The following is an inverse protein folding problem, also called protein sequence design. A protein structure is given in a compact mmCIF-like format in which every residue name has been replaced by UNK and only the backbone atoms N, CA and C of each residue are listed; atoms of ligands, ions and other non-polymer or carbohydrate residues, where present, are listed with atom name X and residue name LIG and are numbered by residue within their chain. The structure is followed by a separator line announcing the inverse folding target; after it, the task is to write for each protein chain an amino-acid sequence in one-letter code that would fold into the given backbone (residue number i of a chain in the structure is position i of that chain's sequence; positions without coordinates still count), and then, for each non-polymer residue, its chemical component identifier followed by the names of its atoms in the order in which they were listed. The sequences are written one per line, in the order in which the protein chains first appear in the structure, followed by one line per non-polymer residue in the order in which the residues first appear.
data_IF_446746161864
#
_entry.id   IF_446746161864
#
_cell.length_a   1.000
_cell.length_b   1.000
_cell.length_c   1.000
_cell.angle_alpha   90.00
_cell.angle_beta   90.00
_cell.angle_gamma   90.00
#
_symmetry.space_group_name_H-M   'P 1'
#
loop_
_entity.id
_entity.type
_entity.pdbx_description
1 polymer ?
#
# COMPACT_ATOMS: atom_id res chain seq x y z
N UNK A 1 -31.93 8.67 -11.38
CA UNK A 1 -30.67 8.46 -10.56
C UNK A 1 -30.13 9.63 -10.38
N UNK A 2 -28.90 10.25 -9.61
CA UNK A 2 -28.43 10.99 -9.55
C UNK A 2 -26.73 10.69 -9.93
N UNK A 3 -26.29 11.66 -10.46
CA UNK A 3 -24.62 11.41 -10.49
C UNK A 3 -23.75 10.51 -9.41
N UNK A 4 -24.73 11.19 -8.38
CA UNK A 4 -23.61 10.77 -6.74
C UNK A 4 -24.04 9.85 -6.54
N UNK A 5 -25.53 9.08 -6.55
CA UNK A 5 -25.87 7.82 -6.08
C UNK A 5 -25.62 6.75 -7.39
N UNK A 6 -24.77 7.45 -8.58
CA UNK A 6 -24.04 6.56 -9.36
C UNK A 6 -22.65 5.98 -9.04
N UNK A 7 -21.94 7.02 -8.62
CA UNK A 7 -21.13 6.67 -7.89
C UNK A 7 -20.42 6.64 -6.78
N UNK A 8 -21.34 6.54 -5.83
CA UNK A 8 -22.02 5.46 -4.73
C UNK A 8 -21.81 4.01 -4.64
N UNK A 9 -22.42 3.49 -6.07
CA UNK A 9 -22.64 2.48 -6.56
C UNK A 9 -20.84 1.34 -6.92
N UNK A 10 -19.96 3.00 -6.86
CA UNK A 10 -18.99 2.27 -7.80
C UNK A 10 -18.14 1.72 -6.49
N UNK A 11 -17.57 0.52 -6.59
CA UNK A 11 -16.62 -0.44 -5.73
C UNK A 11 -15.14 0.44 -5.30
N UNK A 12 -14.98 1.48 -6.13
CA UNK A 12 -13.68 2.41 -5.54
C UNK A 12 -14.22 3.63 -4.44
N UNK A 13 -15.40 3.64 -4.69
CA UNK A 13 -16.03 5.30 -3.89
C UNK A 13 -15.90 5.05 -2.75
N UNK A 14 -15.77 4.03 -1.72
CA UNK A 14 -14.96 3.59 -0.44
C UNK A 14 -13.44 4.43 -0.10
N UNK A 15 -12.96 4.29 -1.21
CA UNK A 15 -11.84 4.57 -1.19
C UNK A 15 -11.22 6.24 -1.63
N UNK A 16 -12.26 6.86 -2.04
CA UNK A 16 -12.01 8.05 -2.85
C UNK A 16 -11.86 9.25 -1.33
N UNK A 17 -11.37 9.94 -1.11
CA UNK A 17 -10.98 11.09 -0.13
C UNK A 17 -12.00 12.16 -0.09
N UNK A 18 -11.98 12.56 0.81
CA UNK A 18 -13.87 13.36 1.31
C UNK A 18 -13.29 14.67 0.34
N UNK A 19 -12.11 15.50 0.23
CA UNK A 19 -12.22 16.21 -0.72
C UNK A 19 -12.17 16.17 -2.02
N UNK A 20 -12.23 15.01 -2.31
CA UNK A 20 -13.08 14.23 -3.77
C UNK A 20 -14.09 13.91 -4.03
N UNK A 21 -15.00 13.98 -2.82
CA UNK A 21 -16.27 13.53 -2.80
C UNK A 21 -16.71 11.99 -2.41
N UNK A 22 -16.17 11.67 -1.56
CA UNK A 22 -15.79 10.62 -0.90
C UNK A 22 -15.80 10.25 0.45
N UNK A 23 -16.05 9.40 1.18
CA UNK A 23 -15.89 9.28 2.85
C UNK A 23 -14.83 9.13 3.05
N UNK A 24 -13.66 9.13 2.95
CA UNK A 24 -12.22 9.01 3.84
C UNK A 24 -11.62 9.82 3.91
N UNK A 25 -11.64 10.56 5.20
CA UNK A 25 -11.04 11.59 5.96
C UNK A 25 -9.44 11.91 5.23
N UNK A 26 -8.74 13.33 5.58
CA UNK A 26 -7.35 12.98 5.86
C UNK A 26 -7.07 11.55 6.76
N UNK A 27 -7.13 11.92 8.10
CA UNK A 27 -6.70 11.01 8.85
C UNK A 27 -6.65 9.61 8.75
N UNK A 28 -7.89 9.29 7.61
CA UNK A 28 -7.84 7.82 7.43
C UNK A 28 -6.69 7.42 6.41
N UNK A 29 -6.27 8.10 5.57
CA UNK A 29 -5.41 7.84 4.61
C UNK A 29 -4.06 7.58 5.25
N UNK A 30 -3.87 8.76 5.88
CA UNK A 30 -2.78 9.02 6.91
C UNK A 30 -2.58 7.40 7.66
N UNK A 31 -3.58 6.87 7.78
CA UNK A 31 -3.19 5.73 8.92
C UNK A 31 -3.30 4.22 7.54
N UNK A 32 -4.19 4.54 6.16
CA UNK A 32 -3.79 3.28 5.71
C UNK A 32 -2.34 3.39 4.62
N UNK A 33 -1.74 4.52 4.58
CA UNK A 33 -0.60 4.88 3.80
C UNK A 33 0.54 4.31 5.41
N UNK A 34 0.37 4.60 6.24
CA UNK A 34 1.19 4.17 7.57
C UNK A 34 1.19 2.96 7.38
N UNK A 35 0.04 2.04 7.70
CA UNK A 35 -0.42 0.71 7.06
C UNK A 35 0.49 -0.01 6.57
N UNK A 36 0.39 0.66 5.30
CA UNK A 36 0.75 0.28 4.05
C UNK A 36 2.65 0.14 4.20
N UNK A 37 3.12 1.04 4.66
CA UNK A 37 4.60 1.41 4.77
C UNK A 37 5.08 0.39 5.50
N UNK A 38 4.54 0.30 6.54
CA UNK A 38 4.95 -0.70 7.38
C UNK A 38 4.72 -1.95 6.87
N UNK A 39 3.82 -2.16 5.99
CA UNK A 39 4.47 -3.70 6.02
C UNK A 39 5.49 -4.10 4.70
N UNK A 40 5.08 -3.05 3.97
CA UNK A 40 7.00 -2.92 3.20
C UNK A 40 8.56 -2.78 3.86
N UNK A 41 8.27 -1.95 4.85
CA UNK A 41 9.29 -1.94 5.90
C UNK A 41 9.68 -3.40 6.88
N UNK A 42 8.60 -4.01 6.97
CA UNK A 42 8.79 -5.19 7.45
C UNK A 42 9.49 -6.04 7.06
N UNK A 43 9.37 -6.44 5.64
CA UNK A 43 9.98 -7.02 4.21
C UNK A 43 11.08 -6.53 3.97
N UNK A 44 11.57 -5.50 4.26
CA UNK A 44 12.21 -4.55 3.28
C UNK A 44 14.04 -5.47 3.64
N UNK A 45 14.08 -5.66 4.38
CA UNK A 45 15.60 -6.89 4.84
C UNK A 45 15.83 -7.94 3.80
N UNK A 46 14.76 -8.37 2.95
CA UNK A 46 14.33 -9.34 1.93
C UNK A 46 15.14 -8.76 0.46
N UNK A 47 15.05 -7.45 0.30
CA UNK A 47 15.45 -6.76 -0.95
C UNK A 47 17.31 -6.86 -0.72
N UNK A 48 18.06 -7.31 0.10
CA UNK A 48 19.18 -7.65 -0.21
C UNK A 48 19.92 -6.77 0.65
N UNK A 49 21.70 -7.13 0.38
CA UNK A 49 22.33 -6.23 1.43
C UNK A 49 22.50 -4.27 0.70
N UNK A 50 22.57 -4.17 -0.22
CA UNK A 50 22.20 -3.23 -0.68
C UNK A 50 20.89 -2.87 -1.62
N UNK A 51 19.95 -1.94 -0.85
CA UNK A 51 18.26 -1.53 -1.11
C UNK A 51 18.79 -0.56 -2.05
N UNK A 52 17.85 -0.51 -3.09
CA UNK A 52 17.52 0.25 -3.82
C UNK A 52 17.08 1.93 -3.41
N UNK A 53 17.72 2.94 -3.46
CA UNK A 53 17.55 4.31 -3.24
C UNK A 53 16.42 4.80 -3.59
N UNK A 54 15.78 4.19 -5.18
CA UNK A 54 14.43 4.20 -5.09
C UNK A 54 13.58 3.74 -4.08
N UNK A 55 13.50 3.00 -3.21
CA UNK A 55 12.38 2.25 -2.60
C UNK A 55 12.66 2.83 -1.43
N UNK A 56 13.90 3.10 -0.96
CA UNK A 56 14.11 3.75 0.39
C UNK A 56 13.22 5.40 0.53
N UNK A 57 13.54 6.18 -0.59
CA UNK A 57 12.65 7.24 -1.18
C UNK A 57 10.75 6.90 -1.08
N UNK A 58 10.64 6.14 -1.49
CA UNK A 58 9.14 5.56 -1.63
C UNK A 58 8.70 5.73 -0.35
N UNK A 59 9.41 5.49 0.76
CA UNK A 59 9.09 5.16 2.26
C UNK A 59 9.64 6.25 3.02
N UNK A 60 10.22 6.82 3.02
CA UNK A 60 10.66 8.14 3.44
C UNK A 60 9.73 9.17 2.67
N UNK A 61 9.31 9.12 1.73
CA UNK A 61 8.15 9.80 1.32
C UNK A 61 6.66 9.92 1.54
N UNK A 62 6.61 8.35 2.00
CA UNK A 62 4.86 7.85 2.30
C UNK A 62 5.12 8.17 3.69
N UNK A 63 5.99 8.19 4.73
CA UNK A 63 5.92 8.95 5.73
C UNK A 63 5.71 10.05 5.68
N UNK A 64 6.76 10.97 5.11
CA UNK A 64 6.30 12.56 4.62
C UNK A 64 5.21 12.70 4.36
N UNK A 65 4.44 12.18 3.61
CA UNK A 65 2.97 12.47 3.19
C UNK A 65 1.77 12.08 4.18
N UNK A 66 2.13 11.22 5.02
CA UNK A 66 1.17 10.91 6.94
C UNK A 66 1.62 11.57 7.24
N UNK A 67 2.77 12.43 7.39
CA UNK A 67 3.01 14.11 7.88
C UNK A 67 2.38 15.34 7.71
N UNK A 68 1.56 15.31 7.15
CA UNK A 68 1.61 16.54 5.96
C UNK A 68 2.64 17.17 5.52
N UNK A 69 3.85 17.02 5.20
CA UNK A 69 5.49 17.30 5.06
C UNK A 69 6.11 17.20 3.84
N UNK A 70 4.65 16.46 2.71
CA UNK A 70 4.81 16.43 1.03
C UNK A 70 3.89 16.41 0.86
N UNK A 71 3.83 16.56 -0.76
CA UNK A 71 2.59 16.48 -1.49
C UNK A 71 2.24 15.22 -2.37
N UNK A 72 0.94 15.35 -2.82
CA UNK A 72 0.26 13.61 -2.81
C UNK A 72 1.51 13.94 -4.68
N UNK A 73 1.47 14.61 -5.67
CA UNK A 73 2.50 14.92 -6.48
C UNK A 73 3.75 14.22 -6.06
N UNK A 74 4.42 14.55 -5.35
CA UNK A 74 5.67 14.04 -5.01
C UNK A 74 5.73 13.01 -4.58
N UNK A 75 4.83 11.96 -4.07
CA UNK A 75 4.46 10.43 -3.63
C UNK A 75 4.09 9.89 -5.05
N UNK A 76 3.64 10.48 -5.91
CA UNK A 76 3.33 10.21 -7.34
C UNK A 76 5.29 10.01 -8.17
N UNK A 77 6.21 10.65 -7.67
CA UNK A 77 6.91 10.63 -8.69
C UNK A 77 7.91 9.72 -7.86
N UNK A 78 7.92 9.49 -6.70
CA UNK A 78 8.50 8.75 -6.25
C UNK A 78 7.58 6.86 -6.26
N UNK A 79 6.49 7.13 -6.18
CA UNK A 79 5.75 5.84 -6.82
C UNK A 79 6.34 5.34 -8.17
N UNK A 80 6.74 6.06 -9.10
CA UNK A 80 6.79 5.56 -10.41
C UNK A 80 8.57 5.52 -10.34
N UNK A 81 9.32 6.03 -9.48
CA UNK A 81 10.41 6.20 -9.23
C UNK A 81 11.21 4.30 -8.86
N UNK A 82 10.39 3.84 -7.86
CA UNK A 82 10.11 2.67 -7.16
C UNK A 82 10.08 1.25 -8.38
N UNK A 83 8.59 1.79 -8.60
CA UNK A 83 7.78 0.92 -9.95
C UNK A 83 9.16 0.88 -11.16
N UNK A 84 9.93 1.57 -11.33
CA UNK A 84 11.00 1.79 -12.62
C UNK A 84 12.53 1.03 -11.96
N UNK A 85 12.63 0.81 -10.05
CA UNK A 85 13.51 -0.16 -9.93
C UNK A 85 12.87 -1.76 -9.53
N UNK A 86 11.61 -1.98 -9.96
CA UNK A 86 11.28 -2.82 -10.20
C UNK A 86 11.82 -3.28 -11.58
N UNK A 87 11.05 -2.66 -12.39
CA UNK A 87 11.27 -3.28 -13.94
C UNK A 87 12.63 -3.38 -14.22
N UNK A 88 13.59 -2.98 -13.48
CA UNK A 88 15.04 -3.27 -13.94
C UNK A 88 15.62 -4.36 -13.23
N UNK A 89 15.35 -4.60 -12.08
CA UNK A 89 15.57 -5.60 -11.13
C UNK A 89 15.59 -6.97 -11.54
N UNK A 90 16.60 -7.90 -11.60
CA UNK A 90 16.69 -9.47 -12.14
C UNK A 90 16.24 -10.60 -10.82
N UNK A 91 16.24 -9.68 -9.65
CA UNK A 91 15.64 -10.30 -8.38
C UNK A 91 14.32 -10.03 -8.37
N UNK A 92 13.19 -11.39 -8.08
CA UNK A 92 12.17 -11.76 -8.17
C UNK A 92 11.69 -10.96 -6.84
N UNK A 93 12.29 -11.14 -5.49
CA UNK A 93 12.02 -10.70 -4.56
C UNK A 93 12.43 -9.28 -4.22
N UNK A 94 13.51 -8.65 -4.32
CA UNK A 94 13.56 -7.67 -4.94
C UNK A 94 12.48 -6.71 -5.50
N UNK A 95 11.74 -6.91 -6.77
CA UNK A 95 11.20 -6.77 -7.81
C UNK A 95 9.67 -6.71 -7.07
N UNK A 96 9.51 -7.65 -5.94
CA UNK A 96 8.32 -7.06 -5.41
C UNK A 96 8.20 -6.23 -4.46
N UNK A 97 9.27 -6.06 -3.57
CA UNK A 97 9.35 -5.07 -2.63
C UNK A 97 9.72 -3.83 -3.02
N UNK A 98 10.46 -3.37 -4.40
CA UNK A 98 9.93 -2.58 -5.16
C UNK A 98 8.72 -2.29 -5.66
N UNK A 99 8.04 -3.17 -6.01
CA UNK A 99 6.67 -2.60 -6.27
C UNK A 99 5.62 -2.09 -4.85
N UNK A 100 6.03 -3.09 -3.88
CA UNK A 100 5.24 -2.80 -2.57
C UNK A 100 5.72 -1.40 -2.14
N UNK A 101 6.52 -0.82 -2.21
CA UNK A 101 7.02 0.59 -1.53
C UNK A 101 6.30 1.77 -3.24
N UNK A 102 6.44 0.94 -3.99
CA UNK A 102 6.09 2.13 -5.23
C UNK A 102 4.19 1.79 -4.97
N UNK A 103 3.24 0.99 -4.29
CA UNK A 103 2.46 1.16 -4.02
C UNK A 103 1.77 1.47 -2.61
N UNK A 104 2.61 1.72 -1.43
CA UNK A 104 2.45 2.20 -0.36
C UNK A 104 2.51 3.62 -0.37
N UNK A 105 3.50 3.82 -1.34
CA UNK A 105 4.01 5.65 -1.38
C UNK A 105 2.25 5.93 -2.25
N UNK A 106 1.65 5.51 -3.33
CA UNK A 106 0.96 5.68 -3.54
C UNK A 106 -0.79 5.54 -3.01
N UNK A 107 -0.56 5.51 -2.04
CA UNK A 107 -1.74 5.66 -1.44
C UNK A 107 -2.10 6.97 -0.88
N UNK A 108 -1.27 7.93 -1.00
CA UNK A 108 -1.37 9.51 -0.88
C UNK A 108 -2.19 9.45 -2.17
N UNK A 109 -2.35 9.28 -3.42
CA UNK A 109 -3.11 9.73 -4.36
C UNK A 109 -4.47 8.92 -4.24
N UNK A 110 -4.59 7.91 -4.14
CA UNK A 110 -5.77 6.80 -4.45
C UNK A 110 -5.62 5.87 -2.71
N UNK A 111 -6.41 5.86 -1.78
CA UNK A 111 -6.24 5.09 -0.64
C UNK A 111 -6.09 3.55 -1.03
N UNK A 112 -6.96 2.94 -1.65
CA UNK A 112 -6.82 1.15 -2.44
C UNK A 112 -5.44 0.77 -2.84
N UNK A 113 -4.22 1.63 -2.96
CA UNK A 113 -2.90 1.36 -3.31
C UNK A 113 -2.35 0.46 -1.80
N UNK A 114 -3.19 1.09 -0.54
CA UNK A 114 -3.02 0.36 0.85
C UNK A 114 -2.50 -1.22 0.40
N UNK A 115 -3.56 -1.61 0.19
CA UNK A 115 -3.53 -3.00 -0.42
C UNK A 115 -2.69 -3.67 -1.13
N UNK A 116 -2.15 -2.92 -2.25
CA UNK A 116 -0.94 -3.01 -3.02
C UNK A 116 0.20 -3.28 -2.37
N UNK A 117 0.66 -1.94 -1.33
CA UNK A 117 1.79 -1.94 -0.56
C UNK A 117 1.50 -3.26 0.31
N UNK A 118 0.88 -3.95 1.02
CA UNK A 118 0.35 -5.27 1.70
C UNK A 118 0.79 -6.52 1.13
N UNK A 119 -0.02 -6.79 -0.36
CA UNK A 119 0.05 -7.72 -0.92
C UNK A 119 1.35 -7.83 -1.52
N UNK A 120 2.11 -6.76 -1.72
CA UNK A 120 3.35 -7.12 -2.77
C UNK A 120 4.54 -7.76 -1.45
N UNK A 121 4.13 -7.22 -0.27
CA UNK A 121 5.35 -7.77 0.54
C UNK A 121 5.19 -9.11 1.09
N UNK A 122 3.96 -9.60 1.03
CA UNK A 122 3.32 -10.73 1.24
C UNK A 122 3.81 -11.85 -0.22
N UNK A 123 3.85 -11.09 -1.40
CA UNK A 123 4.52 -11.86 -2.46
C UNK A 123 6.51 -11.63 -2.53
N UNK A 124 6.49 -10.82 -1.42
CA UNK A 124 8.24 -10.83 -1.22
C UNK A 124 8.48 -12.04 -0.72
N UNK A 125 7.35 -11.81 0.56
CA UNK A 125 7.84 -13.25 1.60
C UNK A 125 7.68 -14.68 0.80
N UNK A 126 6.62 -15.09 0.11
CA UNK A 126 6.53 -16.03 -0.92
C UNK A 126 7.52 -16.30 -2.09
N UNK A 127 8.18 -14.74 -2.51
CA UNK A 127 9.48 -15.26 -3.51
C UNK A 127 10.60 -15.18 -2.91
N UNK A 128 10.53 -15.17 -1.83
CA UNK A 128 12.16 -15.40 -0.19
C UNK A 128 12.14 -17.21 -0.25
N UNK A 129 10.91 -18.01 -0.40
CA UNK A 129 10.59 -19.04 0.00
C UNK A 129 10.29 -18.92 1.56
N UNK A 130 10.09 -17.98 1.94
CA UNK A 130 9.63 -17.94 3.77
C UNK A 130 8.07 -18.20 3.76
N UNK A 131 8.10 -18.20 5.19
CA UNK A 131 6.34 -18.78 5.73
C UNK A 131 5.12 -17.64 5.40
N UNK A 132 4.37 -17.55 4.90
CA UNK A 132 3.22 -16.79 4.48
C UNK A 132 2.39 -16.12 5.75
N UNK A 133 2.04 -17.06 6.45
CA UNK A 133 1.26 -16.84 7.77
C UNK A 133 1.85 -16.17 8.93
N UNK A 134 2.99 -16.14 8.94
CA UNK A 134 3.91 -15.21 9.97
C UNK A 134 3.63 -13.61 9.73
N UNK A 135 4.04 -13.85 8.11
CA UNK A 135 3.78 -11.94 7.39
C UNK A 135 2.24 -12.06 7.82
N UNK A 136 1.16 -12.44 7.23
CA UNK A 136 -0.06 -12.19 7.16
C UNK A 136 -0.41 -12.14 8.83
N UNK A 137 -0.13 -13.21 9.46
CA UNK A 137 -0.64 -12.40 10.72
C UNK A 137 0.03 -11.02 11.78
N UNK A 138 1.23 -10.39 10.98
CA UNK A 138 1.79 -9.16 11.52
C UNK A 138 1.18 -8.43 11.07
N UNK A 139 1.27 -8.50 9.78
CA UNK A 139 -0.04 -7.26 8.96
C UNK A 139 -1.53 -7.20 8.87
N UNK A 140 -2.11 -8.71 9.60
CA UNK A 140 -3.57 -8.49 10.60
C UNK A 140 -3.35 -7.54 11.70
N UNK A 141 -2.49 -7.82 12.63
CA UNK A 141 -2.09 -7.19 13.71
C UNK A 141 -1.99 -5.47 13.71
N UNK A 142 -0.75 -5.26 13.08
CA UNK A 142 -1.28 -3.84 12.33
C UNK A 142 -2.01 -3.11 11.98
N UNK A 143 -2.65 -3.97 11.29
CA UNK A 143 -4.31 -3.52 10.45
C UNK A 143 -4.90 -3.55 11.62
N UNK A 144 -5.35 -4.30 12.74
CA UNK A 144 -6.05 -4.06 13.72
C UNK A 144 -6.14 -2.71 14.53
N UNK A 145 -5.11 -2.26 14.46
CA UNK A 145 -4.82 -1.21 15.15
C UNK A 145 -5.62 0.01 14.30
N UNK A 146 -6.01 0.47 13.42
CA UNK A 146 -6.65 1.25 12.43
C UNK A 146 -7.74 1.26 12.81
N UNK A 147 -8.86 2.37 12.73
CA UNK A 147 -10.88 2.44 12.86
C UNK A 147 -10.90 1.34 12.24
N UNK A 148 -11.93 0.75 13.05
CA UNK A 148 -12.69 -0.29 12.79
C UNK A 148 -13.49 -0.34 11.00
N UNK A 149 -13.90 0.69 11.04
CA UNK A 149 -14.40 1.06 9.45
C UNK A 149 -13.18 0.56 8.65
N UNK A 150 -11.81 1.18 8.79
CA UNK A 150 -11.05 0.74 7.62
C UNK A 150 -10.12 -0.66 7.78
N UNK A 151 -10.35 -1.14 8.82
CA UNK A 151 -10.01 -2.35 8.61
C UNK A 151 -11.59 -3.68 8.15
N UNK A 152 -12.67 -3.42 8.28
CA UNK A 152 -13.38 -3.57 7.54
C UNK A 152 -13.58 -2.99 6.25
N UNK A 153 -13.51 -2.60 5.93
CA UNK A 153 -12.75 -1.70 4.15
C UNK A 153 -12.21 -2.79 3.39
N UNK A 154 -10.50 -2.68 4.31
CA UNK A 154 -9.41 -3.45 3.85
C UNK A 154 -9.91 -5.16 3.53
N UNK A 155 -10.21 -5.76 4.91
CA UNK A 155 -10.88 -7.04 4.70
C UNK A 155 -12.09 -7.58 3.16
N UNK A 156 -12.50 -6.57 3.59
CA UNK A 156 -13.97 -6.76 2.10
C UNK A 156 -13.36 -6.80 1.33
N UNK A 157 -12.69 -5.69 0.90
CA UNK A 157 -11.97 -5.15 -0.44
C UNK A 157 -10.61 -6.08 -0.67
N UNK A 158 -10.04 -7.13 0.52
CA UNK A 158 -9.47 -8.39 -0.17
C UNK A 158 -10.02 -9.10 -0.19
N UNK A 159 -11.02 -9.63 -0.12
CA UNK A 159 -11.51 -10.46 -0.25
C UNK A 159 -12.65 -10.40 -1.93
N UNK A 160 -13.10 -9.64 -2.06
CA UNK A 160 -13.69 -9.32 -3.06
C UNK A 160 -12.67 -8.86 -4.44
N UNK A 161 -11.50 -8.82 -4.07
CA UNK A 161 -10.25 -8.78 -4.90
C UNK A 161 -9.66 -10.25 -5.44
N UNK A 162 -10.05 -11.44 -4.14
CA UNK A 162 -9.27 -12.55 -3.94
C UNK A 162 -8.28 -12.48 -4.27
N UNK A 163 -7.51 -11.20 -3.12
CA UNK A 163 -5.53 -11.24 -3.00
C UNK A 163 -5.35 -12.54 -2.45
N UNK A 164 -5.67 -13.14 -2.08
CA UNK A 164 -4.83 -14.40 -1.23
C UNK A 164 -4.62 -15.38 -2.60
N UNK A 165 -5.80 -15.67 -3.13
CA UNK A 165 -5.76 -16.49 -4.53
C UNK A 165 -4.28 -16.15 -5.51
N UNK A 166 -4.11 -14.89 -5.60
CA UNK A 166 -3.59 -14.38 -6.38
C UNK A 166 -1.67 -13.79 -5.77
N UNK A 167 -1.71 -14.65 -4.34
CA UNK A 167 -0.14 -14.66 -3.79
C UNK A 167 0.46 -15.86 -4.03
#
# INVERSE_FOLDING_TARGET
MTSKEQAQRSKRYHWIAAHRGGPLSLSDRQQLIRWARECVEHVLHLAGPEVDQRIIDALVTAAAWENGKTSTGDCMKKSLGAHAAARVSTNETHKAIARAAGQAVATAHMADHSLGGAYYALKAIKLAGLELATEKRWQEERLLVLPVQLQELVKATWQQKKLDERI
#
